data_IF_753031640015
#
_entry.id   IF_753031640015
#
_cell.length_a   1.000
_cell.length_b   1.000
_cell.length_c   1.000
_cell.angle_alpha   90.00
_cell.angle_beta   90.00
_cell.angle_gamma   90.00
#
_symmetry.space_group_name_H-M   'P 1'
#
loop_
_entity.id
_entity.type
_entity.pdbx_description
1 polymer ?
#
# COMPACT_ATOMS: atom_id res chain seq x y z
N UNK A 1 -6.01 -41.20 39.23
CA UNK A 1 -5.93 -41.14 37.65
C UNK A 1 -5.60 -39.87 36.50
N UNK A 2 -5.16 -39.64 35.89
CA UNK A 2 -4.71 -39.12 34.78
C UNK A 2 -5.71 -37.36 34.55
N UNK A 3 -3.99 -36.37 34.88
CA UNK A 3 -4.63 -35.15 34.25
C UNK A 3 -4.84 -35.31 32.54
N UNK A 4 -5.60 -34.56 32.01
CA UNK A 4 -4.92 -33.99 30.64
C UNK A 4 -5.23 -32.18 30.55
N UNK A 5 -4.09 -31.85 29.68
CA UNK A 5 -3.93 -30.67 30.03
C UNK A 5 -5.20 -30.10 28.72
N UNK A 6 -5.26 -28.81 29.12
CA UNK A 6 -5.82 -28.18 27.51
C UNK A 6 -5.21 -27.09 26.86
N UNK A 7 -4.09 -27.51 26.36
CA UNK A 7 -3.08 -26.54 25.54
C UNK A 7 -3.52 -24.95 25.59
N UNK A 8 -3.27 -24.18 25.87
CA UNK A 8 -3.16 -22.77 25.58
C UNK A 8 -2.87 -22.82 23.88
N UNK A 9 -4.11 -22.24 23.57
CA UNK A 9 -3.86 -22.01 21.78
C UNK A 9 -2.93 -21.19 21.97
N UNK A 10 -1.68 -21.36 21.24
CA UNK A 10 -0.35 -20.87 20.69
C UNK A 10 -1.32 -19.43 19.84
N UNK A 11 -1.33 -18.56 19.74
CA UNK A 11 -1.62 -17.67 18.69
C UNK A 11 -0.76 -17.90 17.46
N UNK A 12 -1.44 -18.57 16.21
CA UNK A 12 -0.66 -18.87 14.98
C UNK A 12 0.21 -17.67 14.67
N UNK A 13 0.83 -18.20 14.07
CA UNK A 13 2.26 -17.05 13.64
C UNK A 13 1.67 -16.32 12.74
N UNK A 14 1.91 -14.51 12.76
CA UNK A 14 1.13 -13.66 11.73
C UNK A 14 1.87 -14.39 10.44
N UNK A 15 1.40 -14.82 9.17
CA UNK A 15 1.90 -14.95 8.22
C UNK A 15 3.14 -13.82 7.77
N UNK A 16 4.24 -14.13 8.17
CA UNK A 16 5.51 -13.44 7.96
C UNK A 16 5.08 -12.53 5.91
N UNK A 17 5.25 -11.45 6.57
CA UNK A 17 4.93 -10.13 5.37
C UNK A 17 6.11 -10.11 3.95
N UNK A 18 5.86 -11.38 2.99
CA UNK A 18 6.79 -11.28 2.22
C UNK A 18 7.70 -9.93 1.64
N UNK A 19 8.50 -9.79 1.65
CA UNK A 19 8.72 -8.09 1.03
C UNK A 19 9.21 -8.08 -0.50
N UNK A 20 9.37 -9.19 -0.91
CA UNK A 20 9.84 -9.24 -2.45
C UNK A 20 7.75 -8.67 -3.01
N UNK A 21 6.46 -9.28 -2.65
CA UNK A 21 5.35 -8.81 -2.87
C UNK A 21 5.30 -7.62 -2.28
N UNK A 22 6.05 -7.06 -1.34
CA UNK A 22 5.57 -5.31 -1.26
C UNK A 22 5.91 -4.45 -1.87
N UNK A 23 7.57 -5.12 -2.70
CA UNK A 23 8.19 -4.52 -3.52
C UNK A 23 7.88 -4.11 -4.96
N UNK A 24 6.71 -5.44 -5.25
CA UNK A 24 5.84 -5.63 -6.21
C UNK A 24 4.72 -4.72 -6.68
N UNK A 25 4.12 -4.49 -5.18
CA UNK A 25 3.33 -3.71 -4.58
C UNK A 25 3.19 -2.21 -4.74
N UNK A 26 4.44 -1.55 -4.40
CA UNK A 26 5.55 -0.70 -4.39
C UNK A 26 5.28 0.45 -6.19
N UNK A 27 5.87 -0.98 -6.56
CA UNK A 27 6.18 -0.44 -8.28
C UNK A 27 5.16 -0.27 -9.16
N UNK A 28 3.88 -1.23 -8.68
CA UNK A 28 2.33 -0.77 -9.01
C UNK A 28 2.05 0.14 -8.76
N UNK A 29 1.88 0.86 -7.14
CA UNK A 29 1.78 2.19 -6.92
C UNK A 29 2.47 3.12 -7.94
N UNK A 30 3.25 3.37 -7.75
CA UNK A 30 4.49 4.23 -8.25
C UNK A 30 3.60 4.31 -9.71
N UNK A 31 3.67 3.59 -10.73
CA UNK A 31 2.86 3.54 -12.27
C UNK A 31 1.65 3.39 -12.10
N UNK A 32 1.00 3.78 -11.23
CA UNK A 32 -0.33 4.30 -11.36
C UNK A 32 -0.50 5.60 -10.86
N UNK A 33 0.40 6.17 -9.61
CA UNK A 33 0.61 7.76 -9.11
C UNK A 33 1.07 8.37 -10.38
N UNK A 34 2.28 7.71 -10.89
CA UNK A 34 2.99 8.54 -12.64
C UNK A 34 1.58 8.45 -13.70
N UNK A 35 0.71 7.76 -13.96
CA UNK A 35 0.03 7.74 -14.56
C UNK A 35 -1.49 8.77 -14.13
N UNK A 36 -1.18 9.06 -13.07
CA UNK A 36 -2.47 9.91 -12.57
C UNK A 36 -1.31 11.27 -12.16
N UNK A 37 0.01 11.43 -12.56
CA UNK A 37 0.40 12.84 -12.27
C UNK A 37 0.61 13.25 -14.01
N UNK A 38 0.85 12.27 -14.94
CA UNK A 38 0.87 12.67 -16.01
C UNK A 38 -0.48 13.28 -16.50
N UNK A 39 -1.78 12.63 -15.99
CA UNK A 39 -2.99 13.39 -16.08
C UNK A 39 -3.36 14.63 -15.68
N UNK A 40 -2.40 14.93 -14.70
CA UNK A 40 -2.56 16.06 -13.39
C UNK A 40 -2.02 16.94 -14.53
N UNK A 41 -0.73 16.52 -15.01
CA UNK A 41 -0.01 18.13 -15.99
C UNK A 41 -0.57 17.93 -17.28
N UNK A 42 -1.26 17.60 -18.22
CA UNK A 42 -2.01 17.52 -19.36
C UNK A 42 -3.22 19.56 -18.74
N UNK A 43 -2.58 20.36 -19.43
CA UNK A 43 -3.38 21.96 -19.36
C UNK A 43 -5.38 21.33 -19.77
N UNK A 44 -5.49 20.94 -20.40
CA UNK A 44 -6.66 20.64 -20.97
C UNK A 44 -7.62 19.95 -19.37
N UNK A 45 -7.38 19.02 -19.13
CA UNK A 45 -7.53 18.33 -17.64
C UNK A 45 -8.19 19.58 -16.79
N UNK A 46 -7.67 20.92 -16.69
CA UNK A 46 -7.84 22.00 -15.77
C UNK A 46 -9.24 23.05 -16.70
N UNK A 47 -9.67 22.27 -17.50
CA UNK A 47 -10.67 23.17 -18.19
C UNK A 47 -11.92 22.25 -17.66
N UNK A 48 -11.69 20.83 -16.95
CA UNK A 48 -13.10 20.38 -16.15
C UNK A 48 -12.97 20.44 -14.90
N UNK A 49 -13.77 21.22 -14.05
CA UNK A 49 -12.79 21.83 -12.47
C UNK A 49 -13.57 20.47 -11.91
N UNK A 50 -14.66 19.84 -12.26
CA UNK A 50 -14.51 18.29 -11.81
C UNK A 50 -13.60 16.80 -12.06
N UNK A 51 -13.11 17.30 -13.23
CA UNK A 51 -12.37 15.96 -13.55
C UNK A 51 -11.09 16.42 -13.21
N UNK A 52 -10.85 17.90 -12.74
CA UNK A 52 -9.57 17.96 -11.93
C UNK A 52 -9.37 17.63 -10.81
N UNK A 53 -10.45 18.22 -9.69
CA UNK A 53 -10.70 17.79 -8.54
C UNK A 53 -10.76 15.92 -8.40
N UNK A 54 -11.38 15.16 -9.16
CA UNK A 54 -11.26 14.18 -9.28
C UNK A 54 -9.75 13.28 -9.31
N UNK A 55 -9.31 14.02 -10.10
CA UNK A 55 -7.89 13.23 -10.24
C UNK A 55 -7.06 13.56 -9.34
N UNK A 56 -7.20 14.94 -9.00
CA UNK A 56 -6.41 15.50 -7.54
C UNK A 56 -6.50 14.83 -6.43
N UNK A 57 -7.66 14.38 -6.34
CA UNK A 57 -8.52 12.98 -5.07
C UNK A 57 -7.52 11.69 -5.15
N UNK A 58 -7.73 11.36 -6.44
CA UNK A 58 -6.92 10.11 -6.73
C UNK A 58 -5.80 9.95 -7.07
N UNK A 59 -4.97 11.18 -6.76
CA UNK A 59 -3.71 11.63 -6.81
C UNK A 59 -3.20 11.37 -5.25
N UNK A 60 -4.18 12.21 -4.28
CA UNK A 60 -3.76 12.52 -2.64
C UNK A 60 -4.10 10.79 -2.34
N UNK A 61 -5.05 9.92 -2.20
CA UNK A 61 -5.09 8.96 -2.23
C UNK A 61 -4.18 7.61 -3.32
N UNK A 62 -3.59 7.74 -3.97
CA UNK A 62 -2.43 7.00 -4.41
C UNK A 62 -1.13 7.22 -3.44
N UNK A 63 -0.89 8.42 -3.31
CA UNK A 63 0.20 9.12 -2.33
C UNK A 63 0.38 8.52 -1.23
N UNK A 64 -0.82 8.27 -0.46
CA UNK A 64 -0.74 8.07 1.15
C UNK A 64 -0.86 6.18 0.63
N UNK A 65 -1.54 5.80 -0.03
CA UNK A 65 -1.53 4.18 -0.60
C UNK A 65 0.25 3.81 -0.64
N UNK A 66 1.18 4.55 -1.63
CA UNK A 66 2.31 4.06 -1.45
C UNK A 66 3.26 4.31 -0.41
N UNK A 67 2.99 5.50 0.36
CA UNK A 67 3.04 5.76 1.25
C UNK A 67 3.05 4.82 2.84
N UNK A 68 1.88 4.09 3.04
CA UNK A 68 1.43 3.10 3.62
C UNK A 68 2.05 1.68 3.24
N UNK A 69 2.85 1.96 1.51
CA UNK A 69 3.58 0.30 1.20
C UNK A 69 4.67 0.68 1.54
N UNK A 70 5.55 1.81 1.23
CA UNK A 70 7.15 2.16 2.35
C UNK A 70 7.26 1.91 3.83
N UNK A 71 5.94 2.36 4.46
CA UNK A 71 6.24 2.24 5.59
C UNK A 71 6.00 0.45 6.06
N UNK A 72 5.28 -0.36 5.26
CA UNK A 72 5.60 -1.53 5.62
C UNK A 72 6.66 -2.24 5.09
N UNK A 73 7.44 -1.94 4.35
CA UNK A 73 8.36 -2.30 3.44
C UNK A 73 9.82 -2.14 4.29
N UNK A 74 9.66 -0.72 4.75
CA UNK A 74 10.79 -0.52 6.04
C UNK A 74 11.03 -1.27 7.13
N UNK A 75 9.37 -1.55 7.53
CA UNK A 75 8.96 -2.51 8.58
C UNK A 75 9.81 -3.54 8.55
N UNK A 76 9.74 -4.73 7.60
CA UNK A 76 10.13 -5.55 7.13
C UNK A 76 11.51 -5.82 7.00
N UNK A 77 11.71 -4.77 5.87
CA UNK A 77 13.09 -4.53 5.76
C UNK A 77 14.16 -4.24 7.00
N UNK A 78 13.76 -3.34 8.08
CA UNK A 78 13.96 -3.52 9.58
C UNK A 78 14.54 -4.60 10.57
N UNK A 79 13.90 -5.70 10.42
CA UNK A 79 13.24 -6.52 10.98
C UNK A 79 14.26 -8.29 10.13
N UNK A 80 14.89 -7.63 9.06
CA UNK A 80 16.02 -8.80 8.65
C UNK A 80 17.46 -8.65 9.44
#
# INVERSE_FOLDING_TARGET
PKAAKRERRRPRPKPATDPVAIERQIEHAEAELRRIEDELADPGLWSDAGRAAESTRRHASAKQELEGLYTKWEGVASER
#
